data_IF_234345168371
#
_entry.id   IF_234345168371
#
_cell.length_a   1.000
_cell.length_b   1.000
_cell.length_c   1.000
_cell.angle_alpha   90.00
_cell.angle_beta   90.00
_cell.angle_gamma   90.00
#
_symmetry.space_group_name_H-M   'P 1'
#
loop_
_entity.id
_entity.type
_entity.pdbx_description
1 polymer ?
#
# COMPACT_ATOMS: atom_id res chain seq x y z
N UNK A 1 -24.01 -15.15 73.96
CA UNK A 1 -22.61 -14.73 73.82
C UNK A 1 -23.18 -14.24 72.37
N UNK A 2 -22.81 -12.69 72.60
CA UNK A 2 -22.59 -12.17 70.61
C UNK A 2 -21.62 -11.78 70.03
N UNK A 3 -20.85 -12.02 69.58
CA UNK A 3 -19.77 -11.61 68.76
C UNK A 3 -20.19 -10.05 67.86
N UNK A 4 -19.65 -9.13 68.25
CA UNK A 4 -20.14 -7.60 67.48
C UNK A 4 -18.74 -7.69 66.35
N UNK A 5 -18.78 -8.28 65.34
CA UNK A 5 -18.17 -8.10 64.14
C UNK A 5 -18.18 -6.44 63.88
N UNK A 6 -17.43 -5.42 64.19
CA UNK A 6 -17.68 -3.95 64.00
C UNK A 6 -17.00 -4.28 62.23
N UNK A 7 -18.16 -3.96 61.41
CA UNK A 7 -17.46 -3.59 59.52
C UNK A 7 -17.20 -2.08 59.41
N UNK A 8 -16.01 -2.20 59.42
CA UNK A 8 -15.39 -1.16 58.90
C UNK A 8 -15.46 -0.94 57.42
N UNK A 9 -16.85 -0.19 56.97
CA UNK A 9 -17.26 0.39 55.71
C UNK A 9 -16.37 1.30 55.46
N UNK A 10 -15.06 0.75 54.73
CA UNK A 10 -14.20 2.11 54.52
C UNK A 10 -14.47 2.79 52.78
N UNK A 11 -15.93 3.50 52.70
CA UNK A 11 -16.16 4.29 51.74
C UNK A 11 -15.17 5.12 51.22
N UNK A 12 -14.36 4.61 50.17
CA UNK A 12 -13.56 5.40 49.15
C UNK A 12 -14.20 6.18 48.04
N UNK A 13 -14.03 7.40 48.84
CA UNK A 13 -14.99 8.70 47.22
C UNK A 13 -14.31 7.96 46.05
N UNK A 14 -15.70 7.62 45.42
CA UNK A 14 -14.79 8.08 43.89
C UNK A 14 -15.41 9.18 43.41
N UNK A 15 -14.35 9.98 43.50
CA UNK A 15 -13.82 11.24 42.77
C UNK A 15 -14.18 10.70 41.29
N UNK A 16 -15.43 11.55 40.77
CA UNK A 16 -15.71 11.30 39.66
C UNK A 16 -14.59 12.45 38.95
N UNK A 17 -13.69 11.64 38.12
CA UNK A 17 -13.22 12.31 36.66
C UNK A 17 -13.33 11.58 36.01
N UNK A 18 -15.17 11.02 35.91
CA UNK A 18 -15.75 10.51 34.77
C UNK A 18 -15.47 11.02 33.42
N UNK A 19 -15.60 12.44 33.55
CA UNK A 19 -15.57 13.49 32.61
C UNK A 19 -14.55 13.95 31.61
N UNK A 20 -13.02 13.75 32.37
CA UNK A 20 -11.64 14.25 32.15
C UNK A 20 -10.90 12.83 31.19
N UNK A 21 -11.85 11.73 31.07
CA UNK A 21 -11.08 10.45 30.73
C UNK A 21 -12.10 9.64 29.55
N UNK A 22 -12.92 10.68 28.42
CA UNK A 22 -13.21 9.75 28.34
C UNK A 22 -12.78 9.59 26.45
N UNK A 23 -11.42 10.34 25.93
CA UNK A 23 -10.85 9.86 25.22
C UNK A 23 -9.56 8.71 25.51
N UNK A 24 -9.45 8.27 27.11
CA UNK A 24 -8.90 7.34 27.30
C UNK A 24 -10.38 6.24 27.72
N UNK A 25 -11.55 6.32 27.27
CA UNK A 25 -11.76 5.31 27.62
C UNK A 25 -12.26 4.36 26.75
N UNK A 26 -13.11 3.05 27.07
CA UNK A 26 -12.85 1.59 26.56
C UNK A 26 -13.19 1.96 24.78
N UNK A 27 -14.69 2.53 24.66
CA UNK A 27 -15.08 2.64 23.71
C UNK A 27 -14.71 3.56 22.25
N UNK A 28 -13.85 4.98 22.78
CA UNK A 28 -13.02 5.79 21.78
C UNK A 28 -11.70 4.59 21.15
N UNK A 29 -11.20 3.76 22.46
CA UNK A 29 -10.12 3.46 22.59
C UNK A 29 -10.29 1.78 21.04
N UNK A 30 -11.38 1.18 21.21
CA UNK A 30 -11.85 -0.06 20.14
C UNK A 30 -11.89 1.21 19.27
N UNK A 31 -12.52 2.10 19.01
CA UNK A 31 -12.94 2.56 17.43
C UNK A 31 -12.03 2.69 16.64
N UNK A 32 -10.75 3.51 17.40
CA UNK A 32 -9.52 3.90 16.64
C UNK A 32 -8.29 2.15 16.63
N UNK A 33 -8.90 1.07 17.24
CA UNK A 33 -8.38 0.40 16.86
C UNK A 33 -8.49 -0.48 16.15
N UNK A 34 -9.66 -0.22 15.95
CA UNK A 34 -10.48 -1.32 14.43
C UNK A 34 -10.18 -0.68 13.66
N UNK A 35 -10.35 0.57 13.55
CA UNK A 35 -9.83 1.50 12.33
C UNK A 35 -8.71 0.92 12.00
N UNK A 36 -7.61 1.03 12.89
CA UNK A 36 -6.27 0.63 12.79
C UNK A 36 -6.05 -0.74 12.01
N UNK A 37 -6.76 -1.92 12.89
CA UNK A 37 -6.61 -3.36 12.10
C UNK A 37 -7.42 -3.19 10.58
N UNK A 38 -8.07 -2.72 10.13
CA UNK A 38 -8.67 -2.52 9.15
C UNK A 38 -7.92 -1.57 7.84
N UNK A 39 -7.18 -0.98 8.39
CA UNK A 39 -6.02 -0.15 7.29
C UNK A 39 -4.87 -1.37 7.17
N UNK A 40 -4.68 -2.25 8.46
CA UNK A 40 -3.38 -3.03 8.21
C UNK A 40 -3.84 -4.37 7.59
N UNK A 41 -5.25 -4.71 7.59
CA UNK A 41 -6.02 -5.28 6.94
C UNK A 41 -5.78 -5.39 5.09
N UNK A 42 -6.42 -4.15 4.74
CA UNK A 42 -6.01 -3.24 3.67
C UNK A 42 -4.71 -3.67 2.73
N UNK A 43 -3.69 -2.69 3.65
CA UNK A 43 -2.03 -3.17 3.76
C UNK A 43 -1.63 -4.34 2.84
N UNK A 44 -2.13 -5.33 4.09
CA UNK A 44 -1.70 -6.95 4.08
C UNK A 44 -2.66 -7.61 2.63
N UNK A 45 -3.75 -6.80 2.25
CA UNK A 45 -4.20 -7.55 1.13
C UNK A 45 -3.35 -6.98 -0.27
N UNK A 46 -3.42 -5.53 0.16
CA UNK A 46 -2.28 -4.89 -1.28
C UNK A 46 -1.00 -5.81 -1.61
N UNK A 47 -0.54 -5.92 -0.35
CA UNK A 47 0.35 -6.75 -0.48
C UNK A 47 0.90 -8.14 -0.82
N UNK A 48 -0.18 -8.92 -0.63
CA UNK A 48 -0.71 -10.21 -1.27
C UNK A 48 -0.88 -10.10 -3.03
N UNK A 49 -1.40 -9.25 -3.21
CA UNK A 49 -1.35 -8.82 -4.71
C UNK A 49 -0.26 -8.67 -5.63
N UNK A 50 0.16 -7.72 -4.51
CA UNK A 50 1.96 -7.07 -5.35
C UNK A 50 2.77 -8.21 -5.59
N UNK A 51 2.31 -9.38 -4.57
CA UNK A 51 3.27 -9.96 -4.73
C UNK A 51 3.27 -11.10 -5.43
N UNK A 52 1.76 -11.43 -6.08
CA UNK A 52 1.32 -12.27 -7.03
C UNK A 52 1.31 -11.38 -7.99
N UNK A 53 1.58 -10.49 -8.43
CA UNK A 53 2.01 -10.37 -9.70
C UNK A 53 3.93 -9.76 -10.16
N UNK A 54 4.17 -9.54 -9.03
CA UNK A 54 5.66 -9.59 -8.88
C UNK A 54 6.32 -11.26 -9.21
N UNK A 55 5.72 -11.82 -8.34
CA UNK A 55 5.61 -13.57 -9.15
C UNK A 55 5.49 -13.69 -10.62
N UNK A 56 4.23 -13.53 -11.00
CA UNK A 56 4.22 -13.25 -12.35
C UNK A 56 5.64 -12.86 -13.28
N UNK A 57 5.66 -11.19 -12.85
CA UNK A 57 6.60 -10.78 -13.47
C UNK A 57 8.04 -11.26 -14.01
N UNK A 58 8.44 -11.79 -12.85
CA UNK A 58 9.95 -12.61 -12.49
C UNK A 58 9.68 -13.66 -13.26
N UNK A 59 8.81 -14.51 -13.57
CA UNK A 59 8.43 -15.96 -14.30
C UNK A 59 8.29 -15.46 -15.68
N UNK A 60 7.61 -14.72 -16.30
CA UNK A 60 7.56 -13.87 -17.66
C UNK A 60 8.49 -13.77 -18.26
N UNK A 61 8.91 -14.16 -19.49
CA UNK A 61 10.22 -14.05 -20.22
C UNK A 61 9.63 -12.71 -21.28
N UNK A 62 10.29 -11.48 -20.65
CA UNK A 62 10.04 -10.48 -21.30
C UNK A 62 11.08 -9.87 -22.37
N UNK A 63 10.87 -9.58 -23.59
CA UNK A 63 11.69 -9.18 -24.26
C UNK A 63 13.50 -8.00 -23.57
N UNK A 64 12.44 -7.30 -23.33
CA UNK A 64 13.69 -6.09 -22.69
C UNK A 64 14.26 -6.90 -21.30
N UNK A 65 14.43 -7.85 -20.88
CA UNK A 65 15.30 -8.31 -19.99
C UNK A 65 16.12 -9.12 -20.65
N UNK A 66 16.14 -9.57 -21.90
CA UNK A 66 17.07 -10.27 -22.54
C UNK A 66 17.28 -10.08 -23.47
N UNK A 67 17.19 -8.91 -24.29
CA UNK A 67 17.47 -8.17 -25.37
C UNK A 67 17.54 -6.61 -25.25
N UNK A 68 18.50 -5.83 -26.06
CA UNK A 68 18.76 -4.83 -26.24
C UNK A 68 17.97 -4.79 -27.22
N UNK A 69 17.46 -2.99 -27.36
CA UNK A 69 16.11 -2.13 -28.70
C UNK A 69 16.65 -2.49 -29.93
N UNK A 70 17.95 -2.84 -30.42
CA UNK A 70 18.45 -2.92 -31.40
C UNK A 70 18.51 -4.57 -31.93
N UNK A 71 18.34 -5.12 -30.83
CA UNK A 71 18.42 -6.67 -31.42
C UNK A 71 16.64 -6.76 -31.27
N UNK A 72 15.78 -6.68 -30.65
CA UNK A 72 14.18 -6.71 -30.69
C UNK A 72 14.02 -5.89 -32.44
N UNK A 73 14.32 -4.67 -32.81
CA UNK A 73 14.58 -4.17 -33.56
C UNK A 73 14.35 -5.35 -34.99
N UNK A 74 16.06 -5.65 -34.62
CA UNK A 74 16.49 -6.82 -35.86
C UNK A 74 15.39 -8.36 -35.80
N UNK A 75 14.92 -8.79 -34.54
CA UNK A 75 13.88 -9.54 -34.60
C UNK A 75 12.50 -9.07 -34.93
N UNK A 76 12.00 -8.42 -34.72
CA UNK A 76 11.14 -7.75 -35.84
C UNK A 76 11.05 -7.86 -37.19
N UNK A 77 12.40 -7.42 -37.92
CA UNK A 77 12.05 -7.44 -39.20
C UNK A 77 12.75 -8.49 -39.86
N UNK A 78 13.13 -9.81 -39.18
CA UNK A 78 13.58 -10.72 -39.72
C UNK A 78 12.65 -12.05 -39.90
N UNK A 79 11.85 -11.79 -38.82
CA UNK A 79 10.67 -13.02 -38.27
C UNK A 79 9.52 -12.80 -39.25
N UNK A 80 8.62 -13.86 -39.64
CA UNK A 80 6.88 -13.99 -40.42
C UNK A 80 6.00 -12.91 -40.02
N UNK A 81 5.32 -12.66 -40.59
CA UNK A 81 4.21 -11.97 -39.99
C UNK A 81 3.59 -12.61 -39.19
N UNK A 82 3.37 -13.49 -38.73
CA UNK A 82 2.83 -14.08 -37.47
C UNK A 82 3.21 -14.40 -36.57
N UNK A 83 4.87 -14.33 -36.34
CA UNK A 83 5.49 -13.81 -35.26
C UNK A 83 4.99 -12.54 -35.14
N UNK A 84 5.02 -11.38 -35.37
CA UNK A 84 4.61 -10.20 -35.62
C UNK A 84 3.67 -9.70 -34.50
N UNK A 85 2.40 -10.58 -35.03
CA UNK A 85 1.21 -10.65 -34.20
C UNK A 85 1.43 -11.09 -32.91
N UNK A 86 2.23 -12.17 -32.82
CA UNK A 86 2.31 -12.51 -31.59
C UNK A 86 2.98 -11.43 -30.82
N UNK A 87 3.65 -10.91 -30.59
CA UNK A 87 4.77 -9.64 -30.12
C UNK A 87 4.08 -8.38 -29.76
N UNK A 88 2.71 -8.08 -31.18
CA UNK A 88 1.96 -6.87 -31.03
C UNK A 88 1.03 -7.66 -29.80
N UNK A 89 0.49 -8.74 -29.98
CA UNK A 89 -0.23 -9.27 -28.84
C UNK A 89 0.38 -8.85 -27.32
N UNK A 90 1.74 -9.18 -27.33
CA UNK A 90 2.62 -9.19 -26.39
C UNK A 90 2.44 -7.83 -25.71
N UNK A 91 2.93 -6.66 -26.91
CA UNK A 91 3.27 -5.46 -26.41
C UNK A 91 1.99 -4.75 -25.74
N UNK A 92 0.47 -5.19 -26.12
CA UNK A 92 -1.08 -4.77 -25.77
C UNK A 92 -0.64 -5.10 -24.57
N UNK A 93 -0.80 -6.64 -24.25
CA UNK A 93 -0.85 -6.76 -22.45
C UNK A 93 0.08 -5.95 -21.88
N UNK A 94 1.61 -6.20 -22.16
CA UNK A 94 2.42 -5.49 -21.30
C UNK A 94 1.85 -4.01 -21.08
N UNK A 95 0.97 -3.16 -22.12
CA UNK A 95 0.39 -1.66 -21.86
C UNK A 95 -0.46 -1.92 -20.90
N UNK A 96 -1.43 -2.95 -21.35
CA UNK A 96 -2.56 -3.08 -20.02
C UNK A 96 -2.41 -3.65 -18.71
N UNK A 97 -1.01 -4.33 -18.51
CA UNK A 97 -0.67 -4.72 -17.15
C UNK A 97 -0.10 -3.22 -16.60
N UNK A 98 0.63 -3.10 -17.41
CA UNK A 98 1.25 -1.15 -16.55
C UNK A 98 0.12 -0.38 -16.35
N UNK A 99 -0.95 -0.34 -17.07
CA UNK A 99 -1.64 0.58 -16.69
C UNK A 99 -2.71 0.10 -15.35
N UNK A 100 -2.82 -1.27 -15.38
CA UNK A 100 -3.72 -2.00 -14.15
C UNK A 100 -2.92 -1.81 -13.06
N UNK A 101 -1.09 -1.75 -12.92
CA UNK A 101 -0.45 -1.24 -12.21
C UNK A 101 -0.19 -0.53 -11.28
N UNK A 102 -0.61 1.07 -12.37
CA UNK A 102 -0.69 2.31 -12.18
C UNK A 102 -1.31 2.41 -11.18
N UNK A 103 -2.84 2.04 -12.28
CA UNK A 103 -4.08 2.36 -11.42
C UNK A 103 -4.00 1.91 -9.84
N UNK A 104 -3.64 0.61 -9.58
CA UNK A 104 -3.27 0.32 -7.99
C UNK A 104 -2.34 0.70 -7.00
N UNK A 105 -1.07 1.16 -7.80
CA UNK A 105 -0.66 1.97 -6.95
C UNK A 105 -1.35 3.68 -6.61
N UNK A 106 -2.14 4.06 -7.35
CA UNK A 106 -2.76 5.14 -6.98
C UNK A 106 -3.89 4.57 -5.74
N UNK A 107 -4.37 3.85 -6.16
CA UNK A 107 -5.65 3.19 -4.64
C UNK A 107 -4.45 3.00 -3.82
N UNK A 108 -3.55 2.05 -3.44
CA UNK A 108 -2.62 2.16 -2.71
C UNK A 108 -2.32 3.97 -1.74
N UNK A 109 -2.05 4.69 -2.47
CA UNK A 109 -1.61 6.19 -2.58
C UNK A 109 -3.06 6.48 -1.61
N UNK A 110 -3.61 6.64 -1.99
CA UNK A 110 -4.94 6.93 -1.50
C UNK A 110 -5.32 6.53 0.33
N UNK A 111 -4.77 5.34 0.50
CA UNK A 111 -4.93 5.15 1.95
C UNK A 111 -4.10 5.95 2.59
N UNK A 112 -2.66 6.48 2.43
CA UNK A 112 -1.76 6.90 3.18
C UNK A 112 -2.62 8.45 3.66
N UNK A 113 -3.36 9.52 3.32
CA UNK A 113 -3.96 10.10 4.01
C UNK A 113 -4.90 10.02 5.16
N UNK A 114 -5.18 8.62 5.37
CA UNK A 114 -5.92 8.00 6.07
C UNK A 114 -5.16 7.10 7.59
N UNK A 115 -3.79 6.82 6.94
CA UNK A 115 -2.77 6.19 7.90
C UNK A 115 -2.50 7.16 8.43
N UNK A 116 -1.99 8.76 8.13
CA UNK A 116 -1.92 9.90 8.42
C UNK A 116 -2.52 10.17 9.84
N UNK A 117 -4.33 10.28 9.22
CA UNK A 117 -4.81 10.59 10.47
C UNK A 117 -5.20 9.88 11.72
N UNK A 118 -5.30 8.35 11.30
CA UNK A 118 -4.84 7.22 12.21
C UNK A 118 -3.75 8.14 13.56
N UNK A 119 -2.42 8.15 12.64
CA UNK A 119 -1.40 8.68 13.27
C UNK A 119 -1.95 10.46 14.33
N UNK A 120 -2.53 10.95 13.83
CA UNK A 120 -3.10 11.96 14.69
C UNK A 120 -4.28 11.49 15.75
N UNK A 121 -4.92 10.94 15.33
CA UNK A 121 -5.73 10.30 16.23
C UNK A 121 -4.97 9.77 17.35
N UNK A 122 -4.25 9.02 17.33
CA UNK A 122 -3.63 8.06 18.40
C UNK A 122 -2.90 9.11 19.05
N UNK A 123 -1.70 10.42 18.46
CA UNK A 123 -1.46 11.20 19.17
C UNK A 123 -2.23 12.23 20.06
N UNK A 124 -3.55 12.10 19.52
CA UNK A 124 -4.56 13.59 20.48
C UNK A 124 -4.85 11.99 21.78
N UNK A 125 -5.04 10.95 21.83
CA UNK A 125 -5.32 9.99 22.76
C UNK A 125 -4.44 9.75 23.76
N UNK A 126 -3.36 9.73 23.04
CA UNK A 126 -1.66 9.68 24.23
C UNK A 126 -1.53 11.01 24.69
N UNK A 127 -1.66 11.82 23.96
CA UNK A 127 -1.56 13.78 24.74
C UNK A 127 -2.64 13.63 25.96
N UNK A 128 -4.51 13.32 25.75
CA UNK A 128 -5.01 12.90 26.33
C UNK A 128 -4.96 12.42 27.92
N UNK A 129 -4.52 10.88 27.76
CA UNK A 129 -4.43 9.93 28.98
C UNK A 129 -3.09 11.01 29.67
N UNK A 130 -2.16 11.25 28.86
CA UNK A 130 -0.68 12.32 29.34
C UNK A 130 -1.34 13.42 30.90
N UNK A 131 -2.24 14.12 30.12
CA UNK A 131 -3.05 15.18 31.14
C UNK A 131 -3.98 14.62 32.28
N UNK A 132 -4.39 13.40 31.58
CA UNK A 132 -5.03 12.60 32.84
C UNK A 132 -4.44 11.88 33.25
N UNK A 133 -2.63 12.06 33.61
CA UNK A 133 -1.89 11.32 34.54
C UNK A 133 -2.08 9.54 34.43
N UNK A 134 -2.53 9.50 33.31
CA UNK A 134 -2.65 7.65 33.11
C UNK A 134 -1.50 7.03 32.19
N UNK A 135 -0.41 6.85 33.06
CA UNK A 135 0.70 6.63 31.78
C UNK A 135 0.86 5.48 31.23
N UNK A 136 0.35 4.27 31.92
CA UNK A 136 0.32 3.17 31.04
C UNK A 136 -1.16 2.81 30.13
N UNK A 137 -2.12 3.44 29.53
CA UNK A 137 -2.78 4.31 28.75
C UNK A 137 -1.98 5.00 27.61
N UNK A 138 -0.78 6.34 28.00
CA UNK A 138 -0.35 6.76 27.38
C UNK A 138 0.75 6.19 26.20
N UNK A 139 1.43 5.04 27.44
CA UNK A 139 2.73 4.46 26.81
C UNK A 139 1.74 3.52 25.64
N UNK A 140 1.02 2.95 26.25
CA UNK A 140 -0.10 1.92 24.73
C UNK A 140 -0.19 2.77 23.92
N UNK A 141 -1.04 3.76 23.88
CA UNK A 141 -1.29 5.23 22.57
C UNK A 141 -0.22 5.47 21.75
N UNK A 142 1.08 5.33 22.79
CA UNK A 142 2.37 5.64 21.57
C UNK A 142 2.72 4.56 21.36
N UNK A 143 2.23 3.17 21.39
CA UNK A 143 2.75 2.00 20.19
C UNK A 143 1.80 2.22 19.28
N UNK A 144 0.73 2.68 19.56
CA UNK A 144 -0.53 2.83 18.04
C UNK A 144 -0.09 3.58 17.07
N UNK A 145 0.92 5.00 18.14
CA UNK A 145 1.25 6.05 17.27
C UNK A 145 2.26 5.75 16.23
N UNK A 146 3.57 5.16 16.93
CA UNK A 146 4.35 4.36 15.73
C UNK A 146 4.38 3.64 15.08
N UNK A 147 2.64 2.49 15.23
CA UNK A 147 2.29 1.34 14.17
C UNK A 147 1.84 2.09 12.94
N UNK A 148 1.17 3.22 13.43
CA UNK A 148 0.49 3.98 12.22
C UNK A 148 1.39 4.68 11.36
N UNK A 149 2.37 4.80 12.10
CA UNK A 149 3.54 5.58 11.13
C UNK A 149 4.24 4.85 10.55
N UNK A 150 4.52 3.86 11.00
CA UNK A 150 4.59 2.48 10.21
C UNK A 150 4.14 2.16 8.48
N UNK A 151 2.94 2.20 9.44
CA UNK A 151 1.96 2.06 7.84
C UNK A 151 1.65 2.79 7.33
N UNK A 152 1.67 4.19 7.49
CA UNK A 152 1.55 5.04 6.38
C UNK A 152 3.22 4.93 5.15
N UNK A 153 4.59 5.14 5.77
CA UNK A 153 5.53 4.86 5.19
C UNK A 153 5.29 3.37 4.47
N UNK A 154 5.02 2.15 4.87
CA UNK A 154 4.76 0.84 4.40
C UNK A 154 3.86 1.11 3.09
N UNK A 155 2.57 2.07 3.52
CA UNK A 155 2.01 2.08 2.26
C UNK A 155 2.31 2.83 1.15
N UNK A 156 3.21 4.16 1.22
CA UNK A 156 4.11 5.17 0.48
C UNK A 156 4.64 3.93 -0.44
N UNK A 157 6.18 3.07 0.69
CA UNK A 157 6.97 1.75 -0.13
C UNK A 157 5.93 0.90 -1.11
N UNK A 158 4.75 0.71 -0.67
CA UNK A 158 3.53 0.06 -1.65
C UNK A 158 3.48 0.14 -2.70
N UNK A 159 3.01 1.67 -2.30
CA UNK A 159 2.63 2.34 -4.32
C UNK A 159 3.97 2.81 -4.70
N UNK A 160 4.83 2.97 -4.40
CA UNK A 160 6.13 3.16 -5.24
C UNK A 160 6.57 1.84 -6.05
N UNK A 161 6.48 0.82 -5.22
CA UNK A 161 6.73 -0.65 -5.61
C UNK A 161 5.69 -0.54 -7.00
N UNK A 162 4.80 -0.90 -6.95
CA UNK A 162 3.45 -0.64 -7.73
C UNK A 162 4.00 -0.31 -9.05
N UNK A 163 4.04 1.54 -8.98
CA UNK A 163 4.93 2.65 -9.76
C UNK A 163 6.18 1.62 -10.48
N UNK A 164 7.04 1.59 -10.25
CA UNK A 164 8.48 0.70 -10.58
C UNK A 164 8.09 -0.67 -11.73
N UNK A 165 7.31 -1.22 -11.05
CA UNK A 165 7.04 -2.48 -11.88
C UNK A 165 5.99 -2.33 -12.67
N UNK A 166 5.05 -1.58 -13.03
CA UNK A 166 4.03 -0.46 -13.92
C UNK A 166 5.07 0.30 -14.69
N UNK A 167 6.20 0.54 -14.59
CA UNK A 167 7.24 0.97 -15.53
C UNK A 167 8.18 0.01 -16.65
N UNK A 168 8.18 -1.11 -15.91
CA UNK A 168 8.96 -2.06 -16.48
C UNK A 168 8.05 -3.03 -17.47
N UNK A 169 6.89 -2.51 -17.17
CA UNK A 169 5.72 -3.69 -17.94
C UNK A 169 5.61 -2.31 -19.27
N UNK A 170 5.67 -1.23 -18.98
CA UNK A 170 5.95 0.01 -19.65
C UNK A 170 7.04 0.16 -20.67
N UNK A 171 8.14 -0.33 -20.46
CA UNK A 171 9.62 -0.37 -20.97
C UNK A 171 9.43 -1.65 -21.72
N UNK A 172 8.79 -2.54 -21.69
CA UNK A 172 8.78 -3.66 -22.33
C UNK A 172 7.64 -3.57 -23.86
N UNK A 173 6.65 -2.95 -22.93
CA UNK A 173 5.76 -2.50 -24.62
C UNK A 173 6.44 -1.48 -25.29
N UNK A 174 6.66 -0.20 -24.69
CA UNK A 174 7.34 0.75 -26.03
C UNK A 174 8.82 -0.07 -26.72
N UNK A 175 9.57 -0.69 -26.08
CA UNK A 175 10.38 -1.20 -26.65
C UNK A 175 9.91 -2.08 -28.39
N UNK A 176 9.21 -2.90 -27.90
CA UNK A 176 8.59 -3.71 -28.54
C UNK A 176 7.68 -2.74 -30.19
N UNK A 177 7.31 -1.75 -29.39
CA UNK A 177 6.82 -0.80 -30.36
C UNK A 177 7.05 0.11 -31.15
N UNK A 178 8.42 0.23 -30.86
CA UNK A 178 9.27 1.25 -31.70
C UNK A 178 10.03 0.23 -32.61
N UNK A 179 10.30 -0.81 -31.96
CA UNK A 179 11.02 -2.11 -32.71
C UNK A 179 9.88 -1.92 -34.34
N UNK A 180 8.86 -2.18 -34.26
CA UNK A 180 7.12 -2.06 -35.18
C UNK A 180 7.76 -0.81 -35.75
N UNK A 181 7.86 0.34 -35.47
CA UNK A 181 7.73 1.54 -36.05
C UNK A 181 9.43 1.64 -37.32
N UNK A 182 10.08 1.13 -36.58
CA UNK A 182 11.92 1.36 -37.04
C UNK A 182 11.91 0.42 -38.64
N UNK A 183 10.88 -0.60 -38.88
CA UNK A 183 10.48 -1.32 -39.58
C UNK A 183 9.20 -1.10 -40.46
N UNK A 184 8.64 0.03 -40.29
CA UNK A 184 8.09 0.26 -41.23
C UNK A 184 8.45 0.96 -42.29
N UNK A 185 8.22 0.92 -43.51
CA UNK A 185 8.91 1.22 -45.04
C UNK A 185 8.71 2.86 -45.33
N UNK A 186 9.30 3.90 -45.06
CA UNK A 186 9.10 5.07 -45.38
C UNK A 186 8.27 5.39 -46.54
N UNK A 187 7.20 5.34 -46.91
CA UNK A 187 6.90 5.68 -48.17
C UNK A 187 7.23 7.12 -48.67
N UNK A 188 8.55 7.21 -48.86
CA UNK A 188 9.09 8.46 -49.76
C UNK A 188 8.87 8.08 -51.14
N UNK A 189 7.58 8.70 -51.57
CA UNK A 189 7.48 8.41 -52.76
C UNK A 189 8.57 9.43 -53.97
N UNK A 190 8.87 9.39 -54.74
CA UNK A 190 9.34 10.13 -55.48
C UNK A 190 8.44 11.22 -55.92
N UNK A 191 8.45 12.79 -55.69
CA UNK A 191 7.73 13.58 -56.55
C UNK A 191 9.24 13.97 -57.80
#
# INVERSE_FOLDING_TARGET
>A
MSFWVKVIIVSVPLSANVALANHCDRENWQVLLDRQLSFEGRYNQYTKEFNQVLSTYESQTLLSKHFTKKQIIELWAKYEQRFNVQLNSHMNTAYDVSEVLLKQAYVVSTELDGAESLTHSWQAVAKHCTNAKLPRQTESAQVHVQSSQSLSQDLHTLSEKFRQLSSKYRKEATMIDEARHTNQPTNDGPN
#
